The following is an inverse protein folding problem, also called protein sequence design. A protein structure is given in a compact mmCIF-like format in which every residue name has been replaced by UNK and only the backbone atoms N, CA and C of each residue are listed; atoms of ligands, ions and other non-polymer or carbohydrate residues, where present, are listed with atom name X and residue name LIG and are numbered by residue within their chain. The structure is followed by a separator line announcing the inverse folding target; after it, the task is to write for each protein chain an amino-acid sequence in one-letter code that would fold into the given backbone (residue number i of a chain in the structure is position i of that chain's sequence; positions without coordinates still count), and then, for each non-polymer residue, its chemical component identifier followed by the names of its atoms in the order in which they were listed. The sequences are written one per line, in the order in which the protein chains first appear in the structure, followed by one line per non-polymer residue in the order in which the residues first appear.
data_IF_634981891748
#
_entry.id   IF_634981891748
#
_cell.length_a   1.000
_cell.length_b   1.000
_cell.length_c   1.000
_cell.angle_alpha   90.00
_cell.angle_beta   90.00
_cell.angle_gamma   90.00
#
_symmetry.space_group_name_H-M   'P 1'
#
loop_
_entity.id
_entity.type
_entity.pdbx_description
1 polymer ?
#
# COMPACT_ATOMS: atom_id res chain seq x y z
N UNK A 1 14.50 -8.62 21.29
CA UNK A 1 13.97 -9.20 20.47
C UNK A 1 12.39 -8.43 20.31
N UNK A 2 12.26 -8.67 18.47
CA UNK A 2 11.02 -7.20 18.28
C UNK A 2 9.83 -7.77 18.91
N UNK A 3 9.32 -6.79 19.04
CA UNK A 3 8.16 -7.00 19.78
C UNK A 3 7.29 -7.56 18.76
N UNK A 4 6.06 -8.37 18.71
CA UNK A 4 4.68 -8.84 18.15
C UNK A 4 3.75 -7.83 17.80
N UNK A 5 3.28 -7.49 16.72
CA UNK A 5 2.46 -6.93 16.37
C UNK A 5 1.92 -7.67 14.97
N UNK A 6 -0.02 -6.70 15.09
CA UNK A 6 -0.41 -7.36 13.88
C UNK A 6 -0.09 -6.80 12.66
N UNK A 7 -0.06 -7.43 11.57
CA UNK A 7 -0.35 -6.56 10.47
C UNK A 7 -1.26 -6.64 9.67
N UNK A 8 -1.98 -5.68 8.96
CA UNK A 8 -3.40 -5.29 8.09
C UNK A 8 -2.42 -5.19 6.90
N UNK A 9 -3.58 -5.76 6.04
CA UNK A 9 -3.57 -5.09 4.64
C UNK A 9 -4.45 -4.32 4.10
N UNK A 10 -4.01 -2.93 3.52
CA UNK A 10 -5.35 -1.74 3.71
C UNK A 10 -5.27 -1.79 1.98
N UNK A 11 -6.58 -2.09 1.04
CA UNK A 11 -6.91 -2.10 -0.20
C UNK A 11 -7.66 -0.56 -0.24
N UNK A 12 -7.16 0.21 -0.82
CA UNK A 12 -7.76 1.58 -1.35
C UNK A 12 -7.70 2.06 -2.63
N UNK A 13 -8.91 3.03 -2.76
CA UNK A 13 -8.97 3.97 -3.95
C UNK A 13 -8.42 5.29 -3.57
N UNK A 14 -7.68 5.75 -4.69
CA UNK A 14 -7.39 7.23 -4.67
C UNK A 14 -7.88 7.86 -5.66
N UNK A 15 -8.92 8.83 -5.67
CA UNK A 15 -9.47 9.40 -6.78
C UNK A 15 -9.04 10.46 -7.06
N UNK A 16 -8.23 10.82 -8.03
CA UNK A 16 -7.89 12.50 -8.54
C UNK A 16 -9.00 12.80 -9.74
N UNK A 17 -8.91 13.76 -9.67
CA UNK A 17 -9.66 14.43 -10.57
C UNK A 17 -8.74 15.56 -11.18
N UNK A 18 -9.14 15.61 -12.79
CA UNK A 18 -8.49 16.31 -13.46
C UNK A 18 -9.84 17.37 -14.52
N UNK A 19 -9.55 19.01 -14.88
CA UNK A 19 -10.84 19.51 -15.21
C UNK A 19 -10.77 19.06 -16.57
N UNK A 20 -9.75 18.43 -17.41
CA UNK A 20 -9.35 18.23 -19.02
C UNK A 20 -9.28 17.06 -18.94
N UNK A 21 -9.53 16.08 -18.35
CA UNK A 21 -9.68 14.92 -18.47
C UNK A 21 -10.54 13.61 -17.60
N UNK A 22 -10.69 14.02 -16.65
CA UNK A 22 -12.21 13.65 -15.60
C UNK A 22 -11.38 13.04 -14.47
N UNK A 23 -12.40 12.31 -14.17
CA UNK A 23 -12.12 11.54 -13.20
C UNK A 23 -10.77 10.21 -12.96
N UNK A 24 -10.22 10.01 -12.62
CA UNK A 24 -9.14 8.65 -12.56
C UNK A 24 -9.38 8.29 -11.23
N UNK A 25 -9.37 6.96 -11.09
CA UNK A 25 -9.28 6.22 -10.21
C UNK A 25 -7.94 5.42 -10.17
N UNK A 26 -6.99 5.42 -8.74
CA UNK A 26 -5.82 4.59 -8.38
C UNK A 26 -6.44 4.09 -7.76
N UNK A 27 -6.17 2.23 -7.89
CA UNK A 27 -6.05 1.43 -6.47
C UNK A 27 -4.85 0.84 -5.98
N UNK A 28 -4.34 1.19 -4.75
CA UNK A 28 -3.62 0.53 -4.01
C UNK A 28 -3.47 -0.26 -3.08
N UNK A 29 -2.42 -1.19 -2.14
CA UNK A 29 -2.75 -1.44 -0.93
C UNK A 29 -1.78 -0.70 -0.27
N UNK A 30 -1.63 -0.23 0.94
CA UNK A 30 -0.77 -0.02 1.95
C UNK A 30 -0.86 -1.25 2.75
N UNK A 31 0.42 -1.22 3.83
CA UNK A 31 0.53 -2.04 5.00
C UNK A 31 0.45 -1.46 6.40
N UNK A 32 -0.28 -1.30 7.10
CA UNK A 32 -0.39 -1.56 8.22
C UNK A 32 0.01 -2.10 9.64
N UNK A 33 0.27 -1.54 10.84
CA UNK A 33 0.59 -2.30 11.78
C UNK A 33 -0.05 -1.62 13.15
N UNK A 34 -0.75 -2.32 14.03
CA UNK A 34 -1.19 -2.06 15.20
C UNK A 34 -0.58 -2.81 16.30
N UNK A 35 -0.54 -2.10 17.61
CA UNK A 35 -0.10 -3.26 19.03
C UNK A 35 -1.69 -4.31 19.38
N UNK A 36 -2.72 -3.96 19.31
CA UNK A 36 -3.79 -4.50 19.41
C UNK A 36 -4.55 -5.10 18.44
N UNK A 37 -5.35 -5.94 18.55
CA UNK A 37 -5.96 -7.05 17.94
C UNK A 37 -7.24 -6.18 17.58
N UNK A 38 -7.62 -4.97 17.31
CA UNK A 38 -8.27 -3.84 16.34
C UNK A 38 -7.69 -2.77 15.87
N UNK A 39 -8.67 -2.76 15.01
CA UNK A 39 -8.26 -1.28 14.51
C UNK A 39 -8.71 -0.03 15.35
N UNK A 40 -8.10 1.15 15.70
CA UNK A 40 -8.67 2.12 15.92
C UNK A 40 -8.73 3.38 15.20
N UNK A 41 -9.64 4.34 15.17
CA UNK A 41 -9.93 5.64 14.79
C UNK A 41 -8.41 5.82 14.23
N UNK A 42 -7.91 5.90 15.24
CA UNK A 42 -6.20 7.01 14.46
C UNK A 42 -5.35 5.90 13.36
N UNK A 43 -6.09 4.54 13.64
CA UNK A 43 -5.52 3.81 12.73
C UNK A 43 -5.69 3.89 11.26
N UNK A 44 -7.39 4.42 11.30
CA UNK A 44 -7.36 4.48 9.80
C UNK A 44 -7.06 5.54 9.60
N UNK A 45 -6.72 6.32 10.03
CA UNK A 45 -5.88 7.79 9.46
C UNK A 45 -4.48 7.62 9.01
N UNK A 46 -3.92 6.91 10.07
CA UNK A 46 -2.71 6.01 9.58
C UNK A 46 -2.75 5.68 8.05
N UNK A 47 -3.35 4.70 8.31
CA UNK A 47 -3.91 3.62 6.69
C UNK A 47 -4.08 4.86 5.56
N UNK A 48 -4.85 5.25 5.99
CA UNK A 48 -5.26 6.73 4.69
C UNK A 48 -3.50 7.68 4.46
N UNK A 49 -3.03 7.80 5.52
CA UNK A 49 -1.63 8.43 5.20
C UNK A 49 -0.57 7.21 4.55
N UNK A 50 -0.35 6.45 5.01
CA UNK A 50 0.08 4.83 4.15
C UNK A 50 0.12 4.79 2.73
N UNK A 51 -1.67 4.83 2.72
CA UNK A 51 -2.18 5.08 1.00
C UNK A 51 -1.31 6.12 0.53
N UNK A 52 -2.11 7.17 0.91
CA UNK A 52 -1.08 8.53 0.13
C UNK A 52 0.05 8.59 -0.17
N UNK A 53 1.25 8.32 0.78
CA UNK A 53 2.69 8.35 0.62
C UNK A 53 3.08 7.14 0.06
N UNK A 54 1.89 5.63 -0.21
CA UNK A 54 2.30 5.55 -2.01
C UNK A 54 1.87 5.49 -2.81
N UNK A 55 0.53 6.37 -3.26
CA UNK A 55 0.29 6.75 -4.10
C UNK A 55 1.16 8.14 -4.65
N UNK A 56 1.91 8.75 -3.50
CA UNK A 56 2.79 9.77 -4.17
C UNK A 56 4.23 9.58 -4.70
N UNK A 57 4.33 8.31 -4.25
CA UNK A 57 5.64 7.60 -4.57
C UNK A 57 5.72 6.83 -6.21
N UNK A 58 4.18 6.56 -7.06
CA UNK A 58 3.76 5.76 -8.22
C UNK A 58 3.05 6.11 -8.68
N UNK A 59 2.44 7.41 -8.53
CA UNK A 59 1.66 8.15 -9.23
C UNK A 59 2.34 9.25 -10.44
N UNK A 60 1.83 9.22 -11.74
CA UNK A 60 2.18 10.34 -12.36
C UNK A 60 1.22 11.29 -12.84
N UNK A 61 1.32 12.34 -11.63
CA UNK A 61 0.28 13.19 -11.52
C UNK A 61 0.92 14.79 -12.38
N UNK A 62 0.10 15.19 -13.73
CA UNK A 62 -0.10 16.34 -14.50
C UNK A 62 -0.56 17.62 -13.42
N UNK A 63 -0.27 18.46 -13.82
CA UNK A 63 0.06 20.25 -13.26
C UNK A 63 -1.29 20.17 -12.95
N UNK A 64 -2.72 19.83 -13.78
CA UNK A 64 -3.60 19.90 -13.17
C UNK A 64 -4.91 19.49 -12.00
N UNK A 65 -4.19 18.09 -12.16
CA UNK A 65 -4.47 16.73 -11.24
C UNK A 65 -4.88 17.29 -9.49
N UNK A 66 -5.73 16.67 -9.02
CA UNK A 66 -5.72 16.88 -7.63
C UNK A 66 -6.25 15.74 -7.33
N UNK A 67 -5.98 15.17 -5.64
CA UNK A 67 -6.24 14.55 -5.33
C UNK A 67 -7.62 15.01 -4.55
N UNK A 68 -8.82 14.39 -5.45
CA UNK A 68 -9.92 14.49 -4.35
C UNK A 68 -10.62 13.68 -3.26
N UNK A 69 -10.31 12.36 -3.51
CA UNK A 69 -10.67 11.27 -1.98
C UNK A 69 -9.32 10.07 -1.76
N UNK A 70 -9.78 9.65 -0.72
CA UNK A 70 -9.34 7.91 -0.75
C UNK A 70 -10.11 7.32 0.09
N UNK A 71 -10.65 6.28 -0.88
CA UNK A 71 -11.80 5.41 -0.46
C UNK A 71 -11.00 3.96 0.33
N UNK A 72 -11.38 3.85 1.20
CA UNK A 72 -10.76 2.84 2.23
C UNK A 72 -11.82 1.28 1.53
N UNK A 73 -11.08 0.27 0.72
CA UNK A 73 -12.08 -0.44 0.30
C UNK A 73 -12.40 -1.89 0.46
N UNK A 74 -11.05 -2.07 1.82
CA UNK A 74 -10.94 -3.67 2.67
C UNK A 74 -10.05 -3.56 3.42
N UNK A 75 -9.68 -4.12 4.74
CA UNK A 75 -9.15 -4.27 5.56
C UNK A 75 -8.64 -5.33 5.95
N UNK A 76 -7.43 -6.38 5.56
CA UNK A 76 -7.30 -7.95 6.19
C UNK A 76 -6.66 -7.85 6.79
N UNK A 77 -6.26 -8.82 8.14
CA UNK A 77 -5.52 -9.42 9.08
C UNK A 77 -4.91 -10.30 7.98
N UNK A 78 -2.95 -10.07 8.25
CA UNK A 78 -2.12 -10.95 7.70
C UNK A 78 -1.83 -11.95 8.92
N UNK A 79 -1.94 -11.40 10.31
CA UNK A 79 -1.16 -11.83 11.22
C UNK A 79 -0.98 -11.14 12.41
N UNK A 80 -0.41 -11.95 13.36
CA UNK A 80 0.45 -11.19 15.00
C UNK A 80 1.90 -11.91 14.81
N UNK A 81 2.71 -11.77 14.46
CA UNK A 81 4.13 -12.00 14.47
C UNK A 81 5.35 -10.34 14.73
N UNK A 82 6.58 -11.09 14.30
CA UNK A 82 7.54 -9.99 14.43
C UNK A 82 7.75 -9.61 13.27
N UNK A 83 8.21 -8.61 12.82
CA UNK A 83 8.95 -7.63 11.77
C UNK A 83 9.78 -9.29 11.05
N UNK A 84 10.53 -9.38 11.42
CA UNK A 84 11.59 -10.33 10.65
C UNK A 84 10.81 -11.49 10.69
N UNK A 85 9.77 -12.05 10.79
CA UNK A 85 8.68 -13.08 10.71
C UNK A 85 8.16 -12.38 9.45
N UNK A 86 7.31 -11.81 9.55
CA UNK A 86 6.61 -11.11 8.20
C UNK A 86 7.31 -10.77 6.86
N UNK A 87 8.58 -10.34 7.40
CA UNK A 87 9.29 -10.49 5.96
C UNK A 87 10.28 -11.78 5.52
N UNK A 88 10.57 -12.23 6.48
CA UNK A 88 10.85 -13.73 6.10
C UNK A 88 10.20 -14.56 4.81
N UNK A 89 8.53 -14.56 4.85
CA UNK A 89 7.39 -14.90 3.77
C UNK A 89 7.93 -14.29 2.34
N UNK A 90 8.62 -13.14 2.42
CA UNK A 90 8.52 -12.34 1.02
C UNK A 90 10.10 -13.02 0.34
N UNK A 91 10.92 -13.77 0.78
CA UNK A 91 11.78 -13.91 0.76
C UNK A 91 11.93 -14.79 -0.31
N UNK A 92 11.10 -15.38 -0.53
CA UNK A 92 10.58 -16.88 -1.53
C UNK A 92 10.50 -16.18 -3.17
N UNK A 93 10.28 -14.78 -3.62
CA UNK A 93 10.20 -14.06 -4.79
C UNK A 93 11.82 -14.78 -5.09
N UNK A 94 11.45 -15.24 -6.60
CA UNK A 94 12.32 -15.91 -7.67
C UNK A 94 13.47 -14.63 -8.00
N UNK A 95 14.66 -14.42 -7.62
CA UNK A 95 15.41 -13.73 -8.38
C UNK A 95 14.38 -13.35 -10.26
N UNK A 96 14.56 -12.08 -10.15
CA UNK A 96 14.75 -11.45 -11.48
C UNK A 96 15.33 -12.18 -12.71
N UNK A 97 14.42 -13.07 -13.43
CA UNK A 97 14.97 -13.39 -14.67
C UNK A 97 16.30 -12.53 -15.31
N UNK A 98 17.25 -13.43 -15.26
CA UNK A 98 18.51 -13.11 -15.40
C UNK A 98 18.39 -12.64 -17.17
N UNK A 99 19.13 -11.31 -17.39
CA UNK A 99 18.74 -10.51 -18.57
C UNK A 99 18.84 -11.79 -19.43
N UNK A 100 18.09 -11.61 -20.62
CA UNK A 100 18.04 -12.64 -21.81
C UNK A 100 18.98 -12.75 -22.59
N UNK A 101 19.98 -13.34 -22.63
CA UNK A 101 20.99 -13.91 -23.59
C UNK A 101 20.28 -12.95 -25.44
N UNK A 102 20.49 -12.32 -25.25
CA UNK A 102 20.31 -12.13 -27.25
C UNK A 102 21.74 -12.83 -27.46
N UNK A 103 20.86 -13.98 -28.13
CA UNK A 103 22.09 -14.71 -28.97
C UNK A 103 21.64 -13.74 -30.64
N UNK A 104 22.49 -13.24 -31.35
CA UNK A 104 22.53 -13.00 -32.88
C UNK A 104 21.74 -13.28 -33.36
#
# INVERSE_FOLDING_TARGET
MSDKIHFWLVAAQVVVVNPKTGDQRVSLNALLTTKENYIARLDLANAQKAVLGRFSQTAELGKDDQVADVFTVSISHLGHMTPDEFHAGFNDAPAAPAAANQVN
#
